data_IF_380370929736
#
_entry.id   IF_380370929736
#
_cell.length_a   1.000
_cell.length_b   1.000
_cell.length_c   1.000
_cell.angle_alpha   90.00
_cell.angle_beta   90.00
_cell.angle_gamma   90.00
#
_symmetry.space_group_name_H-M   'P 1'
#
loop_
_entity.id
_entity.type
_entity.pdbx_description
1 polymer ?
#
# COMPACT_ATOMS: atom_id res chain seq x y z
N UNK A 1 2.80 -14.14 2.84
CA UNK A 1 4.30 -13.84 2.57
C UNK A 1 4.84 -14.75 2.10
N UNK A 2 4.97 -14.63 0.79
CA UNK A 2 5.46 -15.42 0.22
C UNK A 2 6.70 -15.68 -0.24
N UNK A 3 7.69 -14.43 -0.78
CA UNK A 3 9.09 -13.86 -1.25
C UNK A 3 9.71 -14.22 -0.22
N UNK A 4 9.83 -14.26 0.80
CA UNK A 4 10.29 -14.45 2.28
C UNK A 4 10.56 -16.07 2.46
N UNK A 5 9.77 -16.99 1.95
CA UNK A 5 10.36 -18.25 1.57
C UNK A 5 11.33 -18.80 1.04
N UNK A 6 11.84 -18.08 0.00
CA UNK A 6 12.62 -18.13 -0.80
C UNK A 6 14.48 -17.54 -0.45
N UNK A 7 13.90 -16.89 0.47
CA UNK A 7 15.54 -15.80 1.11
C UNK A 7 16.06 -17.17 1.71
N UNK A 8 17.64 -16.53 1.70
CA UNK A 8 18.84 -17.32 2.71
C UNK A 8 18.20 -17.05 4.39
N UNK A 9 17.54 -16.29 4.72
CA UNK A 9 17.16 -15.85 6.36
C UNK A 9 18.46 -15.46 6.95
N UNK A 10 19.07 -15.57 6.61
CA UNK A 10 20.51 -15.21 7.29
C UNK A 10 20.77 -13.85 8.45
N UNK A 11 20.08 -13.12 7.65
CA UNK A 11 19.72 -11.60 8.12
C UNK A 11 21.04 -10.20 8.09
N UNK A 12 22.11 -11.24 7.45
CA UNK A 12 23.61 -10.76 7.24
C UNK A 12 23.51 -9.00 6.32
N UNK A 13 22.45 -8.16 6.45
CA UNK A 13 22.58 -6.89 6.47
C UNK A 13 23.20 -6.93 4.92
N UNK A 14 24.08 -7.50 4.44
CA UNK A 14 25.18 -7.30 2.90
C UNK A 14 23.88 -6.43 1.93
N UNK A 15 22.64 -6.82 1.90
CA UNK A 15 22.11 -5.61 0.80
C UNK A 15 21.61 -4.42 1.21
N UNK A 16 22.01 -4.21 2.93
CA UNK A 16 21.68 -2.89 3.40
C UNK A 16 20.25 -3.07 4.14
N UNK A 17 19.66 -3.77 3.82
CA UNK A 17 18.21 -4.08 4.67
C UNK A 17 18.64 -4.46 6.16
N UNK A 18 17.72 -3.79 6.84
CA UNK A 18 17.66 -4.77 8.65
C UNK A 18 17.58 -6.21 8.79
N UNK A 19 16.45 -6.84 7.75
CA UNK A 19 16.19 -8.30 7.96
C UNK A 19 16.10 -8.34 6.42
N UNK A 20 15.85 -9.39 6.31
CA UNK A 20 15.59 -10.24 5.32
C UNK A 20 13.61 -10.71 5.03
N UNK A 21 13.46 -10.15 6.11
CA UNK A 21 11.89 -10.14 6.01
C UNK A 21 11.92 -8.56 5.44
N UNK A 22 12.48 -7.74 6.32
CA UNK A 22 12.35 -6.19 5.20
C UNK A 22 12.95 -6.27 4.04
N UNK A 23 14.14 -7.06 3.20
CA UNK A 23 14.06 -7.24 2.27
C UNK A 23 13.24 -7.77 1.33
N UNK A 24 12.57 -8.78 2.10
CA UNK A 24 11.05 -9.32 1.16
C UNK A 24 10.10 -8.45 0.59
N UNK A 25 9.94 -7.69 1.63
CA UNK A 25 8.61 -6.63 1.67
C UNK A 25 9.15 -5.69 0.33
N UNK A 26 10.54 -5.09 0.60
CA UNK A 26 10.98 -4.21 -0.54
C UNK A 26 11.08 -4.66 -1.77
N UNK A 27 11.39 -6.54 -1.67
CA UNK A 27 11.61 -6.83 -3.24
C UNK A 27 10.09 -6.81 -3.90
N UNK A 28 9.19 -7.56 -3.01
CA UNK A 28 7.58 -7.32 -3.26
C UNK A 28 7.26 -6.01 -3.82
N UNK A 29 7.94 -5.12 -3.16
CA UNK A 29 7.61 -2.98 -4.06
C UNK A 29 8.35 -3.39 -5.17
N UNK A 30 9.13 -3.67 -5.28
CA UNK A 30 10.15 -3.44 -6.73
C UNK A 30 11.05 -2.51 -6.43
N UNK A 31 11.71 -1.97 -4.99
CA UNK A 31 12.46 -1.24 -4.80
C UNK A 31 13.69 -1.97 -4.47
N UNK A 32 14.23 -2.81 -4.15
CA UNK A 32 14.92 -3.65 -4.73
C UNK A 32 14.74 -4.52 -5.98
N UNK A 33 16.15 -5.29 -6.27
CA UNK A 33 15.72 -6.28 -7.26
C UNK A 33 16.51 -7.45 -6.06
N UNK A 34 15.89 -8.92 -7.20
CA UNK A 34 16.81 -9.90 -6.80
C UNK A 34 18.17 -10.12 -6.47
N UNK A 35 18.74 -9.38 -7.29
CA UNK A 35 20.20 -9.35 -7.13
C UNK A 35 21.11 -8.48 -6.15
N UNK A 36 19.94 -7.76 -5.71
CA UNK A 36 20.71 -6.85 -4.65
C UNK A 36 20.73 -7.84 -3.24
N UNK A 37 20.58 -9.08 -3.13
CA UNK A 37 20.74 -9.74 -2.38
C UNK A 37 22.09 -10.88 -2.90
N UNK A 38 23.63 -10.62 -2.11
CA UNK A 38 24.58 -11.50 -2.76
C UNK A 38 24.40 -12.41 -2.18
N UNK A 39 23.89 -13.25 -1.01
CA UNK A 39 23.95 -14.34 -0.59
C UNK A 39 23.06 -15.35 -1.91
N UNK A 40 22.27 -14.79 -1.92
CA UNK A 40 20.70 -15.29 -2.52
C UNK A 40 21.86 -15.61 -4.25
N UNK A 41 22.67 -15.33 -4.76
CA UNK A 41 23.76 -15.56 -6.00
C UNK A 41 24.08 -16.89 -5.94
N UNK A 42 24.66 -17.16 -4.36
CA UNK A 42 25.62 -18.51 -3.73
C UNK A 42 24.85 -19.51 -5.13
N UNK A 43 25.80 -20.74 -5.22
CA UNK A 43 25.12 -21.76 -5.52
C UNK A 43 24.13 -22.72 -5.03
N UNK A 44 24.18 -22.56 -4.20
CA UNK A 44 23.43 -22.79 -2.87
C UNK A 44 21.83 -22.80 -2.79
N UNK A 45 21.57 -21.61 -3.67
CA UNK A 45 20.84 -20.84 -3.53
C UNK A 45 20.20 -20.99 -4.90
N UNK A 46 20.70 -21.63 -5.78
CA UNK A 46 20.17 -21.37 -7.52
C UNK A 46 18.75 -21.25 -7.49
N UNK A 47 18.40 -22.91 -7.03
CA UNK A 47 16.49 -22.70 -6.83
C UNK A 47 15.56 -21.79 -6.60
N UNK A 48 16.22 -21.14 -5.50
CA UNK A 48 15.66 -20.28 -4.52
C UNK A 48 15.56 -18.70 -5.69
N UNK A 49 16.56 -18.32 -6.46
CA UNK A 49 16.69 -17.56 -6.92
C UNK A 49 16.13 -17.98 -8.54
N UNK A 50 16.01 -18.96 -8.97
CA UNK A 50 15.11 -18.88 -10.21
C UNK A 50 13.75 -18.96 -9.96
N UNK A 51 13.26 -19.45 -8.47
CA UNK A 51 11.63 -19.65 -8.04
C UNK A 51 11.17 -18.02 -7.93
N UNK A 52 12.29 -17.34 -7.20
CA UNK A 52 11.78 -15.95 -7.29
C UNK A 52 11.97 -15.10 -8.55
N UNK A 53 12.24 -15.54 -9.32
CA UNK A 53 13.01 -14.75 -10.52
C UNK A 53 11.58 -14.94 -11.83
N UNK A 54 10.60 -16.21 -11.52
CA UNK A 54 9.87 -16.66 -12.20
C UNK A 54 8.73 -15.83 -11.36
N UNK A 55 8.28 -15.77 -9.98
CA UNK A 55 7.59 -15.19 -9.10
C UNK A 55 7.48 -14.00 -9.79
N UNK A 56 8.65 -13.06 -9.58
CA UNK A 56 8.36 -11.53 -9.71
C UNK A 56 8.58 -11.51 -11.52
N UNK A 57 8.54 -12.37 -12.66
CA UNK A 57 8.76 -11.99 -13.89
C UNK A 57 9.22 -10.68 -14.35
N UNK A 58 8.50 -9.91 -15.05
CA UNK A 58 9.00 -8.41 -15.29
C UNK A 58 8.85 -7.59 -14.92
N UNK A 59 8.18 -7.79 -13.28
CA UNK A 59 7.86 -6.67 -12.56
C UNK A 59 9.14 -6.35 -11.48
N UNK A 60 10.13 -7.49 -11.42
CA UNK A 60 11.22 -7.11 -10.90
C UNK A 60 12.27 -5.51 -10.95
N UNK A 61 12.37 -5.04 -9.58
CA UNK A 61 12.75 -3.81 -9.71
C UNK A 61 12.04 -2.30 -10.31
N UNK A 62 10.65 -3.12 -10.47
CA UNK A 62 9.70 -1.47 -11.39
C UNK A 62 8.95 -1.26 -9.53
N UNK A 63 9.42 -0.16 -9.24
CA UNK A 63 8.87 0.35 -8.15
C UNK A 63 7.22 0.74 -8.28
N UNK A 64 6.68 0.11 -7.82
CA UNK A 64 5.00 0.13 -7.56
C UNK A 64 4.54 1.56 -6.95
N UNK A 65 3.84 2.18 -7.89
CA UNK A 65 2.93 3.67 -6.95
C UNK A 65 1.60 3.17 -6.83
N UNK A 66 1.17 3.25 -5.15
CA UNK A 66 0.06 3.59 -5.07
C UNK A 66 -1.09 3.98 -5.60
N UNK A 67 -2.02 3.35 -6.31
CA UNK A 67 -3.31 3.72 -6.76
C UNK A 67 -4.21 3.70 -5.54
N UNK A 68 -5.57 4.65 -6.08
CA UNK A 68 -6.53 4.42 -4.91
C UNK A 68 -7.58 5.09 -6.34
N UNK A 69 -8.45 3.99 -6.82
CA UNK A 69 -9.16 4.40 -7.68
C UNK A 69 -10.81 4.66 -7.45
N UNK A 70 -11.61 5.97 -7.88
CA UNK A 70 -12.73 5.54 -7.04
C UNK A 70 -13.64 5.99 -8.46
N UNK A 71 -14.36 4.49 -8.63
CA UNK A 71 -15.50 4.57 -9.57
C UNK A 71 -16.65 5.44 -9.48
N UNK A 72 -16.87 6.44 -9.85
CA UNK A 72 -18.26 7.42 -9.53
C UNK A 72 -19.66 6.82 -10.26
N UNK A 73 -19.59 6.30 -11.01
CA UNK A 73 -21.07 5.84 -11.41
C UNK A 73 -21.45 4.12 -10.15
N UNK A 74 -20.53 3.87 -9.58
CA UNK A 74 -20.81 2.66 -8.44
C UNK A 74 -21.32 3.84 -7.25
N UNK A 75 -20.14 4.68 -6.75
CA UNK A 75 -20.50 5.37 -5.30
C UNK A 75 -22.34 6.01 -5.41
N UNK A 76 -22.49 6.13 -3.97
CA UNK A 76 -23.66 6.32 -4.24
C UNK A 76 -23.52 8.00 -3.06
N UNK A 77 -22.03 8.11 -2.54
CA UNK A 77 -22.15 9.16 -1.83
C UNK A 77 -22.20 8.73 -0.30
N UNK A 78 -22.45 7.91 0.34
CA UNK A 78 -22.80 7.21 1.74
C UNK A 78 -21.61 7.82 2.66
N UNK A 79 -20.72 8.40 2.50
CA UNK A 79 -19.38 8.79 3.38
C UNK A 79 -18.37 8.18 4.35
N UNK A 80 -18.81 6.39 3.52
CA UNK A 80 -18.29 5.70 4.94
C UNK A 80 -16.57 5.61 4.75
N UNK A 81 -16.43 5.78 3.48
CA UNK A 81 -14.75 6.30 3.19
C UNK A 81 -13.95 6.86 3.60
N UNK A 82 -15.06 8.50 4.15
CA UNK A 82 -14.54 9.86 4.64
C UNK A 82 -14.31 9.33 6.05
N UNK A 83 -15.49 8.62 6.98
CA UNK A 83 -15.72 7.83 8.54
C UNK A 83 -14.61 6.89 8.76
N UNK A 84 -14.62 6.07 7.86
CA UNK A 84 -13.66 5.00 8.67
C UNK A 84 -11.89 5.23 7.90
N UNK A 85 -11.58 6.46 7.24
CA UNK A 85 -10.60 6.70 7.03
C UNK A 85 -9.52 7.23 8.02
N UNK A 86 -8.79 6.52 8.83
CA UNK A 86 -7.89 6.41 10.06
C UNK A 86 -6.99 8.19 9.40
N UNK A 87 -6.76 8.45 8.53
CA UNK A 87 -6.23 9.62 8.16
C UNK A 87 -7.03 10.66 8.11
N UNK A 88 -8.49 11.04 7.57
CA UNK A 88 -9.65 11.93 7.80
C UNK A 88 -9.89 11.42 9.30
N UNK A 89 -9.99 10.52 10.22
CA UNK A 89 -10.13 10.51 11.61
C UNK A 89 -9.13 11.68 12.21
N UNK A 90 -7.83 11.64 12.05
CA UNK A 90 -6.90 12.24 12.45
C UNK A 90 -6.70 13.28 12.58
N UNK A 91 -7.43 14.47 10.94
CA UNK A 91 -6.54 15.41 11.04
C UNK A 91 -8.04 16.28 10.41
N UNK A 92 -9.36 15.71 10.57
CA UNK A 92 -10.89 16.42 10.36
C UNK A 92 -11.39 16.13 11.22
N UNK A 93 -11.64 16.48 12.63
CA UNK A 93 -12.22 16.67 13.98
C UNK A 93 -13.90 16.41 13.66
N UNK A 94 -14.37 16.76 12.54
CA UNK A 94 -15.54 16.44 12.71
C UNK A 94 -15.91 15.14 12.44
N UNK A 95 -15.08 14.55 11.34
CA UNK A 95 -14.86 13.15 10.65
C UNK A 95 -15.19 11.78 11.77
N UNK A 96 -14.42 12.03 12.82
CA UNK A 96 -14.10 11.48 14.04
C UNK A 96 -15.26 11.36 15.14
N UNK A 97 -16.24 12.47 14.81
CA UNK A 97 -17.76 12.02 15.48
C UNK A 97 -18.53 11.48 14.85
N UNK A 98 -18.34 11.56 13.44
CA UNK A 98 -19.00 10.51 11.98
C UNK A 98 -19.86 11.59 11.47
N UNK A 99 -19.41 12.76 11.58
CA UNK A 99 -19.91 14.52 10.88
C UNK A 99 -18.98 13.90 9.57
N UNK A 100 -19.58 15.35 8.42
CA UNK A 100 -18.78 15.10 7.27
C UNK A 100 -17.77 16.68 7.40
N UNK A 101 -16.92 16.14 6.98
CA UNK A 101 -14.90 17.31 7.41
C UNK A 101 -15.51 18.81 6.69
N UNK A 102 -15.41 19.51 7.27
CA UNK A 102 -15.72 21.13 7.09
C UNK A 102 -15.15 21.18 5.31
N UNK A 103 -15.49 22.16 4.72
CA UNK A 103 -15.27 22.77 3.79
C UNK A 103 -14.49 24.12 4.07
N UNK A 104 -13.29 24.76 3.30
CA UNK A 104 -12.46 23.80 2.80
C UNK A 104 -12.13 22.74 3.45
N UNK A 105 -11.44 21.99 2.23
CA UNK A 105 -10.89 20.67 2.75
C UNK A 105 -9.63 20.51 3.66
N UNK A 106 -9.41 19.70 4.57
CA UNK A 106 -7.98 19.95 5.38
C UNK A 106 -7.22 19.61 4.47
N UNK A 107 -5.63 19.69 4.61
CA UNK A 107 -4.72 19.81 3.94
C UNK A 107 -4.36 17.60 3.84
N UNK A 108 -4.71 17.18 5.06
CA UNK A 108 -4.29 15.70 5.10
C UNK A 108 -5.35 14.60 4.84
N UNK A 109 -6.94 15.41 4.37
CA UNK A 109 -7.98 14.71 3.77
C UNK A 109 -7.72 14.00 3.25
N UNK A 110 -7.68 12.98 2.74
CA UNK A 110 -8.32 12.00 1.70
C UNK A 110 -9.27 11.86 0.98
N UNK A 111 -10.40 11.62 1.70
CA UNK A 111 -11.50 11.53 0.87
C UNK A 111 -12.98 12.83 1.69
N UNK A 112 -13.58 13.23 0.37
CA UNK A 112 -14.75 13.94 0.79
C UNK A 112 -16.21 13.46 0.01
N UNK A 113 -16.79 13.63 0.38
CA UNK A 113 -17.96 13.45 -0.36
C UNK A 113 -18.65 15.07 -0.88
N UNK A 114 -18.50 15.26 -2.04
CA UNK A 114 -19.01 16.32 -2.78
C UNK A 114 -19.88 16.04 -4.33
N UNK A 115 -20.91 16.46 -4.08
CA UNK A 115 -22.26 16.23 -5.51
C UNK A 115 -22.55 14.81 -5.24
N UNK A 116 -22.87 14.22 -3.75
CA UNK A 116 -23.23 12.95 -3.89
C UNK A 116 -22.20 12.03 -4.21
N UNK A 117 -21.00 12.03 -4.62
CA UNK A 117 -19.74 11.70 -5.31
C UNK A 117 -18.68 11.31 -3.92
N UNK A 118 -17.84 10.56 -4.24
CA UNK A 118 -16.85 10.39 -3.48
C UNK A 118 -15.75 10.80 -4.12
N UNK A 119 -14.64 11.75 -3.86
CA UNK A 119 -13.61 12.57 -4.37
C UNK A 119 -12.67 11.76 -3.64
N UNK A 120 -11.56 10.98 -4.18
CA UNK A 120 -9.85 11.30 -3.48
C UNK A 120 -9.07 12.45 -3.45
N UNK A 121 -8.87 13.31 -2.66
CA UNK A 121 -8.43 14.00 -2.65
C UNK A 121 -6.45 13.88 -2.29
N UNK A 122 -5.56 14.31 -1.03
CA UNK A 122 -4.69 13.91 -0.90
C UNK A 122 -3.71 12.99 -0.80
N UNK A 123 -3.63 12.20 -1.71
CA UNK A 123 -3.21 10.38 -1.83
C UNK A 123 -1.74 10.41 -1.32
N UNK A 124 -1.31 11.21 -1.36
CA UNK A 124 0.63 11.41 -0.70
C UNK A 124 0.12 11.36 0.83
N UNK A 125 -0.86 11.69 2.02
CA UNK A 125 -1.37 11.38 2.61
C UNK A 125 -1.49 10.08 3.53
N UNK A 126 -2.24 9.60 2.51
CA UNK A 126 -2.37 7.85 2.79
C UNK A 126 -1.31 7.15 3.65
N UNK A 127 -1.62 6.38 4.58
CA UNK A 127 -1.27 5.98 5.71
C UNK A 127 -0.30 5.06 5.26
N UNK A 128 -0.32 4.26 3.90
CA UNK A 128 0.37 3.30 3.04
C UNK A 128 1.70 3.68 2.88
N UNK A 129 1.70 4.72 2.38
CA UNK A 129 2.89 5.24 1.44
C UNK A 129 4.28 5.44 2.43
N UNK A 130 3.99 6.24 3.60
CA UNK A 130 5.28 6.43 4.43
C UNK A 130 5.62 5.48 5.91
N UNK A 131 4.23 4.26 5.86
CA UNK A 131 4.70 3.83 6.55
C UNK A 131 5.55 2.41 6.89
N UNK A 132 6.06 1.90 7.90
CA UNK A 132 6.56 0.65 8.13
C UNK A 132 6.05 -0.48 9.07
N UNK A 133 5.19 -0.78 8.72
CA UNK A 133 4.39 -2.15 8.91
C UNK A 133 3.06 -2.43 8.66
N UNK A 134 2.17 -2.78 9.61
CA UNK A 134 0.54 -2.94 9.23
C UNK A 134 -0.01 -2.11 8.91
N UNK A 135 -0.04 -0.71 9.27
CA UNK A 135 -0.21 0.20 8.20
C UNK A 135 -0.81 0.77 6.88
N UNK A 136 0.80 -0.85 6.13
CA UNK A 136 0.63 -0.64 4.96
C UNK A 136 -0.03 -1.75 4.42
N UNK A 137 -0.68 -2.17 5.20
CA UNK A 137 -1.89 -2.91 4.99
C UNK A 137 -3.34 -2.64 4.76
N UNK A 138 -3.70 -1.39 5.22
CA UNK A 138 -5.13 -0.64 5.31
C UNK A 138 -5.71 -0.67 4.22
N UNK A 139 -7.03 -1.37 4.26
CA UNK A 139 -8.12 -1.58 2.62
C UNK A 139 -8.94 -0.61 3.21
N UNK A 140 -9.26 -0.17 4.75
CA UNK A 140 -10.75 0.53 5.05
C UNK A 140 -11.46 1.13 4.09
N UNK A 141 -11.11 1.85 3.48
CA UNK A 141 -11.89 2.52 2.34
C UNK A 141 -11.92 1.43 1.28
N UNK A 142 -11.62 0.59 0.86
CA UNK A 142 -12.08 -0.41 -0.33
C UNK A 142 -12.92 -1.46 0.35
N UNK A 143 -12.39 -2.13 1.88
CA UNK A 143 -13.26 -3.37 2.51
C UNK A 143 -14.47 -2.82 2.87
N UNK A 144 -14.87 -1.67 3.42
CA UNK A 144 -16.07 -0.91 3.91
C UNK A 144 -16.59 -0.27 2.87
N UNK A 145 -16.56 -0.36 1.41
CA UNK A 145 -17.75 0.16 0.65
C UNK A 145 -18.55 -0.44 0.14
N UNK A 146 -19.38 -0.18 0.29
CA UNK A 146 -20.68 -1.38 0.15
C UNK A 146 -21.32 -0.92 -1.38
N UNK A 147 -20.71 -0.37 -2.03
CA UNK A 147 -21.08 -0.22 -3.16
C UNK A 147 -19.53 -0.62 -4.48
N UNK A 148 -18.99 -1.11 -3.55
CA UNK A 148 -17.66 -1.58 -4.30
C UNK A 148 -16.45 -0.93 -5.38
N UNK A 149 -16.99 0.90 -5.07
CA UNK A 149 -16.70 1.55 -5.85
C UNK A 149 -15.33 2.30 -5.64
N UNK A 150 -14.56 2.03 -4.68
CA UNK A 150 -13.25 1.94 -4.34
C UNK A 150 -12.03 0.62 -4.84
N UNK A 151 -10.94 0.94 -5.38
CA UNK A 151 -10.55 -0.06 -5.29
C UNK A 151 -8.88 0.44 -4.81
N UNK A 152 -8.00 -0.60 -4.72
CA UNK A 152 -6.81 -0.30 -4.23
C UNK A 152 -5.47 -1.09 -4.93
N UNK A 153 -4.92 -0.72 -5.86
CA UNK A 153 -4.36 -1.48 -6.26
C UNK A 153 -2.81 -0.70 -6.60
N UNK A 154 -1.89 -1.43 -6.98
CA UNK A 154 -0.37 -0.96 -6.87
C UNK A 154 0.18 -1.19 -8.61
N UNK A 155 0.23 -0.09 -9.50
CA UNK A 155 1.02 -0.03 -10.53
C UNK A 155 1.91 0.75 -10.68
#
# INVERSE_FOLDING_TARGET
>A
MELYKFLPKTNCKKCGKPTCMAYSLDLLQGKVKIDDCTPLLEPKYKKNYDALKELLGSDEGKEKELKIDVESDLCDGCGICVTICPVNARYCPPSLSGKAPEYPPEKHQLFQVKAGKCELLNLKYCRRIEAEGRERECRVCETYCPREAIKIDYV
#
